data_IF_191723345694
#
_entry.id   IF_191723345694
#
_cell.length_a   1.000
_cell.length_b   1.000
_cell.length_c   1.000
_cell.angle_alpha   90.00
_cell.angle_beta   90.00
_cell.angle_gamma   90.00
#
_symmetry.space_group_name_H-M   'P 1'
#
loop_
_entity.id
_entity.type
_entity.pdbx_description
1 polymer ?
#
# COMPACT_ATOMS: atom_id res chain seq x y z
N UNK A 1 -4.47 22.13 25.41
CA UNK A 1 -5.71 21.46 24.25
C UNK A 1 -7.18 21.63 24.76
N UNK A 2 -7.96 23.02 23.52
CA UNK A 2 -9.17 22.38 23.15
C UNK A 2 -10.33 21.10 23.44
N UNK A 3 -11.07 21.09 23.75
CA UNK A 3 -12.22 19.92 23.73
C UNK A 3 -11.93 19.92 22.00
N UNK A 4 -12.28 20.44 21.56
CA UNK A 4 -12.14 20.28 20.08
C UNK A 4 -10.76 19.67 19.41
N UNK A 5 -9.57 19.64 20.23
CA UNK A 5 -8.62 18.92 19.48
C UNK A 5 -8.49 17.56 19.87
N UNK A 6 -9.18 17.60 20.93
CA UNK A 6 -9.27 16.22 21.84
C UNK A 6 -9.98 14.58 20.85
N UNK A 7 -10.85 15.66 19.97
CA UNK A 7 -11.83 14.76 18.97
C UNK A 7 -11.26 14.02 17.77
N UNK A 8 -10.56 14.86 17.40
CA UNK A 8 -9.47 13.80 16.32
C UNK A 8 -8.79 12.97 16.66
N UNK A 9 -8.04 12.83 17.46
CA UNK A 9 -7.59 11.98 18.48
C UNK A 9 -8.07 10.59 19.02
N UNK A 10 -9.46 11.21 19.64
CA UNK A 10 -10.39 9.56 20.04
C UNK A 10 -11.19 9.12 18.55
N UNK A 11 -10.80 10.04 17.57
CA UNK A 11 -11.21 9.22 16.30
C UNK A 11 -10.29 8.17 16.05
N UNK A 12 -8.92 8.82 15.56
CA UNK A 12 -7.87 7.83 15.63
C UNK A 12 -7.52 6.67 16.45
N UNK A 13 -7.77 6.96 17.52
CA UNK A 13 -7.55 5.93 18.70
C UNK A 13 -8.77 4.90 18.61
N UNK A 14 -9.67 5.16 18.38
CA UNK A 14 -11.37 4.44 17.97
C UNK A 14 -11.09 3.26 16.74
N UNK A 15 -10.44 4.68 16.07
CA UNK A 15 -10.13 3.74 14.70
C UNK A 15 -9.27 2.38 14.82
N UNK A 16 -8.38 2.64 15.25
CA UNK A 16 -7.37 1.72 15.62
C UNK A 16 -7.40 0.89 16.50
N UNK A 17 -8.64 0.98 18.03
CA UNK A 17 -8.75 -0.11 18.50
C UNK A 17 -9.95 -0.86 17.84
N UNK A 18 -10.80 -0.71 16.84
CA UNK A 18 -11.89 -1.15 16.03
C UNK A 18 -10.93 -1.97 15.51
N UNK A 19 -10.02 -1.76 14.68
CA UNK A 19 -9.50 -2.51 14.08
C UNK A 19 -8.16 -3.65 14.69
N UNK A 20 -8.12 -3.47 15.73
CA UNK A 20 -7.30 -4.48 16.87
C UNK A 20 -7.98 -5.18 16.99
N UNK A 21 -9.42 -5.15 17.40
CA UNK A 21 -10.37 -6.00 18.25
C UNK A 21 -11.07 -6.42 17.08
N UNK A 22 -11.13 -6.73 15.94
CA UNK A 22 -11.40 -6.81 15.05
C UNK A 22 -10.70 -8.02 14.26
N UNK A 23 -9.47 -7.57 14.15
CA UNK A 23 -8.59 -8.60 13.67
C UNK A 23 -8.67 -10.12 14.83
N UNK A 24 -8.42 -9.52 15.95
CA UNK A 24 -8.00 -10.71 16.97
C UNK A 24 -9.10 -11.55 16.80
N UNK A 25 -10.79 -10.60 16.99
CA UNK A 25 -12.06 -11.51 16.98
C UNK A 25 -12.47 -12.67 15.81
N UNK A 26 -11.63 -12.09 14.33
CA UNK A 26 -12.05 -12.91 13.02
C UNK A 26 -10.59 -13.69 12.82
N UNK A 27 -10.66 -14.58 13.14
CA UNK A 27 -9.94 -15.76 12.97
C UNK A 27 -9.46 -16.22 11.14
N UNK A 28 -8.02 -16.13 11.08
CA UNK A 28 -7.74 -16.01 9.21
C UNK A 28 -8.82 -17.16 8.33
N UNK A 29 -8.57 -18.57 9.20
CA UNK A 29 -9.51 -19.65 8.49
C UNK A 29 -11.05 -18.95 7.97
N UNK A 30 -11.80 -18.34 9.01
CA UNK A 30 -12.96 -18.07 8.81
C UNK A 30 -13.18 -16.40 7.82
N UNK A 31 -12.01 -15.94 8.49
CA UNK A 31 -12.05 -14.29 6.99
C UNK A 31 -11.37 -15.37 5.44
N UNK A 32 -11.40 -15.90 5.38
CA UNK A 32 -10.93 -17.28 4.75
C UNK A 32 -11.84 -17.89 3.53
N UNK A 33 -12.80 -18.36 4.66
CA UNK A 33 -14.07 -18.66 3.96
C UNK A 33 -15.61 -17.98 3.47
N UNK A 34 -15.34 -16.88 4.41
CA UNK A 34 -15.99 -16.10 3.96
C UNK A 34 -15.91 -15.40 2.91
N UNK A 35 -14.57 -15.15 2.43
CA UNK A 35 -14.21 -14.46 1.16
C UNK A 35 -14.41 -15.42 0.36
N UNK A 36 -14.83 -16.73 0.08
CA UNK A 36 -15.22 -17.33 -1.05
C UNK A 36 -16.80 -17.46 -1.81
N UNK A 37 -17.67 -16.66 -0.87
CA UNK A 37 -19.16 -16.84 -0.82
C UNK A 37 -19.02 -15.21 -1.35
N UNK A 38 -19.61 -15.22 -2.57
CA UNK A 38 -20.37 -13.75 -2.83
C UNK A 38 -20.87 -12.43 -2.17
N UNK A 39 -21.68 -13.32 -0.88
CA UNK A 39 -21.93 -12.27 -0.04
C UNK A 39 -20.89 -11.64 0.98
N UNK A 40 -19.62 -12.73 1.32
CA UNK A 40 -18.53 -12.40 2.67
C UNK A 40 -17.80 -11.52 1.52
N UNK A 41 -17.75 -11.00 0.37
CA UNK A 41 -16.87 -10.47 -0.62
C UNK A 41 -17.31 -8.90 -0.47
N UNK A 42 -18.60 -9.03 -0.88
CA UNK A 42 -19.59 -7.63 -0.45
C UNK A 42 -19.45 -6.99 0.80
N UNK A 43 -19.93 -7.74 1.50
CA UNK A 43 -19.04 -7.65 3.09
C UNK A 43 -17.91 -6.78 3.40
N UNK A 44 -17.18 -6.91 2.91
CA UNK A 44 -15.60 -7.20 2.67
C UNK A 44 -15.27 -6.09 2.35
N UNK A 45 -15.46 -5.50 1.07
CA UNK A 45 -15.64 -4.28 0.18
C UNK A 45 -16.56 -3.23 0.96
N UNK A 46 -17.71 -3.62 1.62
CA UNK A 46 -18.55 -2.52 2.53
C UNK A 46 -17.30 -1.93 3.63
N UNK A 47 -17.04 -3.02 4.11
CA UNK A 47 -16.49 -2.38 5.63
C UNK A 47 -14.77 -2.15 5.44
N UNK A 48 -14.04 -2.64 4.27
CA UNK A 48 -13.13 -2.11 3.94
C UNK A 48 -13.33 -0.27 3.57
N UNK A 49 -14.35 -0.13 2.57
CA UNK A 49 -14.92 1.62 2.27
C UNK A 49 -15.48 2.10 3.32
N UNK A 50 -15.75 1.55 4.61
CA UNK A 50 -16.29 2.30 5.68
C UNK A 50 -14.88 2.88 6.59
N UNK A 51 -14.07 1.50 6.67
CA UNK A 51 -12.70 1.61 7.54
C UNK A 51 -12.12 2.48 6.69
N UNK A 52 -11.82 2.47 5.71
CA UNK A 52 -10.49 3.59 4.81
C UNK A 52 -11.12 4.88 4.63
N UNK A 53 -12.07 4.83 4.11
CA UNK A 53 -12.63 6.10 3.60
C UNK A 53 -13.81 6.78 4.62
N UNK A 54 -14.73 5.82 4.88
CA UNK A 54 -15.76 6.47 5.46
C UNK A 54 -15.26 7.23 6.82
N UNK A 55 -14.58 6.83 7.73
CA UNK A 55 -14.43 6.83 9.26
C UNK A 55 -13.71 8.39 8.89
N UNK A 56 -12.61 8.47 8.04
CA UNK A 56 -12.32 10.03 7.89
C UNK A 56 -12.92 10.91 7.05
N UNK A 57 -13.93 10.47 5.99
CA UNK A 57 -15.02 11.08 5.91
C UNK A 57 -16.23 11.86 6.94
N UNK A 58 -16.39 10.91 7.88
CA UNK A 58 -17.04 11.35 9.12
C UNK A 58 -16.39 11.85 9.84
N UNK A 59 -15.10 12.58 10.31
CA UNK A 59 -14.81 13.37 11.13
C UNK A 59 -14.50 14.62 10.40
N UNK A 60 -14.61 14.58 8.62
CA UNK A 60 -14.89 16.08 8.11
C UNK A 60 -16.23 16.58 8.14
N UNK A 61 -17.19 15.53 8.06
CA UNK A 61 -18.88 15.97 8.23
C UNK A 61 -18.47 16.51 9.68
N UNK A 62 -18.46 16.01 10.79
CA UNK A 62 -18.53 16.71 11.98
C UNK A 62 -17.13 17.69 12.43
N UNK A 63 -16.51 18.38 11.74
CA UNK A 63 -16.00 19.08 11.30
C UNK A 63 -14.43 18.96 12.34
N UNK A 64 -14.47 17.54 12.75
CA UNK A 64 -13.19 16.78 13.79
C UNK A 64 -12.08 17.89 13.07
N UNK A 65 -11.61 17.18 11.92
CA UNK A 65 -10.61 17.38 10.78
C UNK A 65 -11.42 18.56 9.94
N UNK A 66 -10.43 19.43 9.38
CA UNK A 66 -10.29 20.22 8.16
C UNK A 66 -9.44 19.58 7.04
N UNK A 67 -9.84 19.65 5.83
CA UNK A 67 -9.47 19.22 4.31
C UNK A 67 -7.94 19.36 4.63
N UNK A 68 -7.66 20.51 5.02
CA UNK A 68 -6.29 20.67 4.88
C UNK A 68 -5.29 19.91 5.75
N UNK A 69 -5.78 19.33 6.96
CA UNK A 69 -5.23 17.94 7.84
C UNK A 69 -4.83 16.71 7.14
N UNK A 70 -5.13 16.45 6.33
CA UNK A 70 -5.92 15.56 5.44
C UNK A 70 -4.90 15.57 4.16
N UNK A 71 -4.22 17.18 3.98
CA UNK A 71 -3.73 16.97 2.23
C UNK A 71 -4.67 17.07 1.45
N UNK A 72 -6.23 16.94 1.72
CA UNK A 72 -7.32 17.28 0.51
C UNK A 72 -6.96 18.54 -0.06
N UNK A 73 -7.07 19.68 0.72
CA UNK A 73 -6.85 20.61 0.21
C UNK A 73 -5.77 21.52 -0.02
N UNK A 74 -5.18 22.83 -0.44
CA UNK A 74 -3.97 23.11 -0.29
C UNK A 74 -5.02 24.91 0.52
N UNK A 75 -4.20 26.09 0.27
CA UNK A 75 -4.84 26.94 0.78
C UNK A 75 -5.54 27.92 0.10
N UNK A 76 -5.17 28.32 -1.57
CA UNK A 76 -5.66 28.93 -1.79
C UNK A 76 -5.89 28.79 -3.27
N UNK A 77 -5.90 27.39 -4.06
CA UNK A 77 -5.60 27.09 -5.77
C UNK A 77 -7.42 27.15 -5.72
N UNK A 78 -7.32 27.09 -7.09
CA UNK A 78 -8.59 26.51 -8.51
C UNK A 78 -8.87 24.89 -8.19
N UNK A 79 -7.28 24.17 -8.04
CA UNK A 79 -7.27 22.64 -8.19
C UNK A 79 -7.42 22.05 -6.98
N UNK A 80 -8.52 21.83 -6.55
CA UNK A 80 -8.43 20.88 -4.93
C UNK A 80 -8.11 22.10 -3.92
N UNK A 81 -8.05 23.37 -4.05
CA UNK A 81 -7.40 24.02 -3.11
C UNK A 81 -6.02 24.36 -3.25
N UNK A 82 -5.10 23.67 -4.27
CA UNK A 82 -3.79 23.79 -4.24
C UNK A 82 -3.58 25.05 -5.90
N UNK A 83 -2.87 25.29 -5.85
CA UNK A 83 -2.37 26.52 -6.97
C UNK A 83 -1.50 25.69 -7.77
N UNK A 84 -1.32 25.98 -9.13
CA UNK A 84 -0.23 25.50 -10.21
C UNK A 84 1.25 25.42 -10.01
N UNK A 85 1.35 26.42 -8.92
CA UNK A 85 3.58 26.66 -8.71
C UNK A 85 3.37 25.46 -7.46
N UNK A 86 2.38 25.37 -6.74
CA UNK A 86 2.08 24.13 -5.38
C UNK A 86 2.03 23.09 -6.03
N UNK A 87 1.79 22.94 -7.14
CA UNK A 87 1.44 21.55 -7.89
C UNK A 87 3.03 21.28 -8.48
N UNK A 88 3.52 22.19 -9.09
CA UNK A 88 5.02 21.78 -9.96
C UNK A 88 6.02 22.02 -8.63
N UNK A 89 5.90 22.50 -7.67
CA UNK A 89 7.13 22.40 -6.69
C UNK A 89 6.97 20.95 -6.16
N UNK A 90 6.25 20.67 -5.89
CA UNK A 90 5.21 19.35 -5.57
C UNK A 90 6.08 18.18 -5.98
N UNK A 91 6.16 18.34 -7.06
CA UNK A 91 5.98 17.69 -8.25
C UNK A 91 8.06 17.38 -8.65
N UNK A 92 8.52 18.92 -8.45
CA UNK A 92 10.12 18.52 -8.58
C UNK A 92 10.46 17.87 -7.22
N UNK A 93 10.37 18.38 -6.29
CA UNK A 93 10.72 17.79 -5.08
C UNK A 93 10.36 16.42 -5.20
N UNK A 94 9.60 15.78 -5.55
CA UNK A 94 9.20 15.00 -5.92
C UNK A 94 10.20 13.73 -6.87
N UNK A 95 10.57 14.61 -8.27
CA UNK A 95 11.74 13.61 -8.58
C UNK A 95 12.74 13.88 -8.18
N UNK A 96 13.25 14.27 -7.33
CA UNK A 96 14.58 14.70 -6.51
C UNK A 96 14.66 13.66 -5.77
N UNK A 97 13.33 13.09 -4.79
CA UNK A 97 13.45 12.06 -3.62
C UNK A 97 13.07 10.98 -4.69
N UNK A 98 12.40 10.66 -5.51
CA UNK A 98 11.74 9.65 -6.45
C UNK A 98 13.51 9.05 -6.90
N UNK A 99 13.81 9.90 -8.12
CA UNK A 99 14.93 9.73 -8.35
C UNK A 99 16.15 9.42 -7.02
N UNK A 100 16.14 9.36 -5.96
CA UNK A 100 16.94 8.70 -4.84
C UNK A 100 16.66 7.52 -4.61
N UNK A 101 15.25 7.41 -4.39
CA UNK A 101 14.23 6.16 -3.70
C UNK A 101 14.58 5.30 -4.61
N UNK A 102 14.31 5.01 -5.96
CA UNK A 102 15.45 4.41 -7.26
C UNK A 102 16.19 3.61 -7.07
N UNK A 103 17.25 4.23 -6.42
CA UNK A 103 18.99 3.85 -6.19
C UNK A 103 18.50 2.60 -5.16
N UNK A 104 17.73 2.12 -4.14
CA UNK A 104 17.49 1.02 -3.12
C UNK A 104 16.54 0.09 -3.81
N UNK A 105 15.44 0.41 -4.51
CA UNK A 105 15.27 0.06 -5.55
C UNK A 105 16.04 -1.25 -6.54
N UNK A 106 16.16 -0.19 -7.11
CA UNK A 106 16.70 -0.49 -8.13
C UNK A 106 18.20 -1.89 -7.67
N UNK A 107 18.57 -1.50 -6.74
CA UNK A 107 19.31 -2.29 -6.04
C UNK A 107 18.96 -3.44 -5.41
N UNK A 108 17.94 -3.66 -4.64
CA UNK A 108 16.96 -4.96 -4.16
C UNK A 108 16.43 -6.16 -5.62
N UNK A 109 15.97 -4.94 -6.20
CA UNK A 109 15.61 -5.73 -7.69
C UNK A 109 16.11 -6.00 -8.58
N UNK A 110 17.75 -5.50 -8.80
CA UNK A 110 19.16 -6.24 -8.75
C UNK A 110 19.42 -7.44 -8.18
N UNK A 111 18.96 -7.70 -6.84
CA UNK A 111 20.00 -8.79 -5.79
C UNK A 111 18.98 -9.73 -6.11
N UNK A 112 17.48 -9.64 -6.01
CA UNK A 112 16.39 -10.89 -6.19
C UNK A 112 16.55 -11.43 -7.61
N UNK A 113 16.74 -10.47 -8.59
CA UNK A 113 17.17 -10.97 -10.17
C UNK A 113 18.31 -12.07 -9.88
N UNK A 114 19.20 -11.90 -9.34
CA UNK A 114 20.72 -12.31 -9.11
C UNK A 114 20.55 -14.01 -8.69
N UNK A 115 19.42 -13.87 -7.61
CA UNK A 115 19.13 -15.19 -6.82
C UNK A 115 17.74 -15.83 -7.23
N UNK A 116 17.48 -16.10 -8.74
CA UNK A 116 16.53 -16.10 -9.18
C UNK A 116 15.34 -16.48 -8.52
N UNK A 117 15.15 -16.20 -7.62
CA UNK A 117 13.69 -15.42 -6.89
C UNK A 117 12.65 -15.23 -7.33
N UNK A 118 11.94 -15.73 -8.13
CA UNK A 118 10.58 -14.90 -8.94
C UNK A 118 10.19 -13.95 -7.47
N UNK A 119 10.76 -12.66 -8.12
CA UNK A 119 8.94 -11.41 -7.33
C UNK A 119 8.27 -12.43 -7.62
N UNK A 120 7.01 -12.75 -6.06
CA UNK A 120 5.75 -13.16 -6.22
C UNK A 120 5.48 -11.98 -7.66
N UNK A 121 4.63 -13.24 -8.49
CA UNK A 121 4.06 -12.26 -9.70
C UNK A 121 2.53 -11.52 -8.82
N UNK A 122 2.77 -10.22 -8.61
CA UNK A 122 1.17 -9.57 -8.42
C UNK A 122 0.28 -10.03 -9.36
N UNK A 123 -0.31 -11.00 -9.72
CA UNK A 123 -1.69 -11.15 -10.44
C UNK A 123 -3.04 -10.66 -10.20
N UNK A 124 -2.61 -9.73 -8.79
CA UNK A 124 -4.46 -8.75 -8.15
C UNK A 124 -4.42 -7.78 -9.70
N UNK A 125 -5.78 -7.71 -9.75
CA UNK A 125 -6.68 -7.01 -10.40
C UNK A 125 -5.93 -5.82 -10.83
N UNK A 126 -5.78 -4.64 -11.51
CA UNK A 126 -5.09 -3.63 -12.07
C UNK A 126 -6.29 -2.55 -11.24
N UNK A 127 -7.96 -2.45 -11.09
CA UNK A 127 -8.56 -2.19 -10.38
C UNK A 127 -8.43 -2.29 -8.79
N UNK A 128 -8.19 -3.40 -8.24
CA UNK A 128 -7.50 -4.25 -6.52
C UNK A 128 -6.84 -3.05 -6.46
N UNK A 129 -5.60 -3.07 -7.77
CA UNK A 129 -4.36 -1.91 -7.36
C UNK A 129 -4.51 -0.60 -7.11
N UNK A 130 -5.55 -0.21 -7.80
CA UNK A 130 -5.78 1.47 -7.71
C UNK A 130 -6.49 1.36 -6.43
N UNK A 131 -7.97 0.75 -6.04
CA UNK A 131 -8.33 0.90 -4.98
C UNK A 131 -7.64 0.30 -3.69
N UNK A 132 -7.09 -0.20 -3.84
CA UNK A 132 -5.96 -0.52 -2.44
C UNK A 132 -5.18 0.76 -2.56
N UNK A 133 -4.38 1.23 -3.29
CA UNK A 133 -3.81 2.61 -3.26
C UNK A 133 -4.29 3.78 -2.31
N UNK A 134 -5.83 3.94 -3.21
CA UNK A 134 -6.29 4.93 -2.79
C UNK A 134 -6.52 5.01 -1.49
N UNK A 135 -7.07 3.63 -1.11
CA UNK A 135 -7.42 3.38 0.44
C UNK A 135 -6.20 3.23 1.06
N UNK A 136 -5.16 2.78 1.02
CA UNK A 136 -4.00 3.03 1.91
C UNK A 136 -3.85 4.51 2.22
N UNK A 137 -3.77 5.66 1.18
CA UNK A 137 -2.89 7.21 1.21
C UNK A 137 -4.32 7.36 2.27
N UNK A 138 -5.55 7.19 1.71
CA UNK A 138 -6.68 8.40 2.60
C UNK A 138 -6.84 7.80 4.20
N UNK A 139 -6.41 6.48 4.54
CA UNK A 139 -5.95 5.90 6.13
C UNK A 139 -4.72 6.24 6.43
N UNK A 140 -4.03 6.31 5.98
CA UNK A 140 -3.08 7.17 6.08
C UNK A 140 -2.70 8.50 6.57
N UNK A 141 -3.13 8.92 5.84
CA UNK A 141 -3.67 10.54 6.19
C UNK A 141 -4.36 10.87 7.15
N UNK A 142 -5.81 10.42 7.65
CA UNK A 142 -6.49 9.73 8.33
C UNK A 142 -5.21 10.03 9.98
N UNK A 143 -4.76 8.85 9.99
CA UNK A 143 -3.74 8.39 11.26
C UNK A 143 -2.78 9.77 11.35
N UNK A 144 -2.07 10.06 10.50
CA UNK A 144 -0.99 11.46 10.84
C UNK A 144 -1.90 12.71 11.41
N UNK A 145 -3.30 13.25 11.25
CA UNK A 145 -3.76 14.00 11.09
C UNK A 145 -4.25 14.60 12.22
N UNK A 146 -3.98 13.57 13.15
CA UNK A 146 -4.60 13.60 14.52
C UNK A 146 -3.16 14.24 14.95
N UNK A 147 -2.03 13.71 15.45
CA UNK A 147 -0.84 13.81 15.03
C UNK A 147 -0.26 15.58 15.09
N UNK A 148 -0.85 15.86 13.53
CA UNK A 148 -0.55 16.99 12.91
C UNK A 148 -1.67 18.23 14.21
N UNK A 149 -2.69 18.07 14.21
CA UNK A 149 -2.92 18.58 15.17
C UNK A 149 -2.85 18.67 16.91
N UNK A 150 -1.92 17.78 16.88
CA UNK A 150 -1.64 17.65 18.19
C UNK A 150 -0.28 18.19 18.46
N UNK A 151 0.66 17.84 17.74
CA UNK A 151 1.95 18.32 17.98
C UNK A 151 2.19 19.51 17.13
N UNK A 152 1.43 20.17 15.90
CA UNK A 152 2.02 21.04 15.19
C UNK A 152 3.14 20.82 14.24
N UNK A 153 3.48 19.69 14.13
CA UNK A 153 4.87 19.32 13.23
C UNK A 153 4.19 18.45 12.41
N UNK A 154 4.49 18.95 11.06
CA UNK A 154 4.50 17.92 10.07
C UNK A 154 5.68 16.83 10.14
N UNK A 155 6.66 16.54 10.45
CA UNK A 155 7.81 15.73 10.35
C UNK A 155 6.86 15.00 11.24
N UNK A 156 6.81 14.74 12.82
CA UNK A 156 6.47 14.17 13.98
C UNK A 156 5.45 13.33 13.70
N UNK A 157 4.05 13.88 12.65
CA UNK A 157 2.63 13.80 12.82
C UNK A 157 2.73 12.51 11.82
N UNK A 158 4.16 12.74 10.55
CA UNK A 158 3.81 11.78 9.76
C UNK A 158 4.44 10.29 10.01
N UNK A 159 5.68 10.88 11.08
CA UNK A 159 6.52 9.49 11.87
C UNK A 159 5.12 8.93 12.62
N UNK A 160 4.65 9.62 13.26
CA UNK A 160 3.49 9.07 14.03
C UNK A 160 2.14 8.19 13.15
N UNK A 161 2.02 8.80 12.38
CA UNK A 161 0.73 8.22 11.37
C UNK A 161 1.28 6.66 10.66
N UNK A 162 2.44 6.92 10.09
CA UNK A 162 3.08 5.55 9.97
C UNK A 162 3.35 4.67 11.08
N UNK A 163 3.88 5.10 12.16
CA UNK A 163 4.00 4.51 13.46
C UNK A 163 2.45 3.77 13.86
N UNK A 164 1.38 4.15 13.85
CA UNK A 164 -0.04 3.59 13.81
C UNK A 164 0.03 2.10 12.61
N UNK A 165 0.74 2.78 11.58
CA UNK A 165 0.12 1.56 10.35
C UNK A 165 0.94 1.07 10.43
N UNK A 166 2.29 0.69 11.11
CA UNK A 166 3.01 -0.55 11.69
C UNK A 166 2.52 -1.06 12.43
N UNK A 167 1.61 -0.26 13.61
CA UNK A 167 0.95 -1.06 14.63
C UNK A 167 0.20 -2.09 13.72
N UNK A 168 -1.10 -1.52 13.82
CA UNK A 168 -1.61 -2.30 12.28
C UNK A 168 -1.32 -3.90 12.00
N UNK A 169 -0.52 -3.46 11.16
CA UNK A 169 0.79 -4.21 10.75
C UNK A 169 1.44 -5.23 11.46
N UNK A 170 2.29 -5.15 12.43
CA UNK A 170 2.47 -5.69 13.50
C UNK A 170 1.34 -6.74 14.31
N UNK A 171 0.20 -6.29 14.22
CA UNK A 171 -0.80 -6.84 14.94
C UNK A 171 -1.43 -8.16 13.76
N UNK A 172 -1.77 -7.42 12.69
CA UNK A 172 -2.06 -8.44 11.51
C UNK A 172 -0.90 -9.88 11.09
N UNK A 173 0.63 -9.53 11.13
CA UNK A 173 1.42 -10.60 11.36
C UNK A 173 1.29 -11.12 12.36
N UNK A 174 1.50 -11.02 13.74
CA UNK A 174 1.07 -11.67 15.06
C UNK A 174 0.17 -12.52 15.25
N UNK A 175 -0.95 -12.12 14.33
CA UNK A 175 -2.04 -13.07 14.63
C UNK A 175 -2.16 -13.64 13.26
N UNK A 176 -1.51 -14.01 12.16
CA UNK A 176 -1.31 -14.77 11.47
C UNK A 176 -0.13 -15.57 11.55
N UNK A 177 0.74 -15.39 12.29
CA UNK A 177 1.97 -15.88 12.45
C UNK A 177 2.82 -15.19 11.32
N UNK A 178 4.38 -15.74 11.31
CA UNK A 178 5.38 -15.11 10.41
C UNK A 178 5.29 -16.25 9.51
N UNK A 179 4.37 -16.03 8.29
CA UNK A 179 4.95 -17.16 7.24
C UNK A 179 6.46 -17.26 7.08
N UNK A 180 6.85 -18.65 6.66
CA UNK A 180 8.26 -18.72 6.06
C UNK A 180 8.20 -18.82 4.73
N UNK A 181 6.77 -18.29 3.94
CA UNK A 181 6.99 -17.93 2.61
C UNK A 181 7.99 -16.83 2.30
N UNK A 182 8.57 -16.56 1.53
CA UNK A 182 9.13 -15.77 0.74
C UNK A 182 8.45 -14.72 0.28
N UNK A 183 7.17 -14.67 -0.68
CA UNK A 183 6.25 -13.93 -0.71
C UNK A 183 5.65 -13.11 -0.39
N UNK A 184 5.32 -13.94 1.38
CA UNK A 184 4.43 -12.92 2.38
C UNK A 184 5.62 -12.17 2.78
N UNK A 185 6.96 -12.36 3.09
CA UNK A 185 8.26 -11.71 3.62
C UNK A 185 8.14 -10.69 2.43
N UNK A 186 8.25 -10.46 1.13
CA UNK A 186 8.30 -9.68 0.07
C UNK A 186 7.52 -8.51 0.03
N UNK A 187 5.97 -9.26 0.35
CA UNK A 187 4.97 -8.39 0.14
C UNK A 187 4.94 -7.36 1.67
N UNK A 188 5.33 -7.59 2.51
CA UNK A 188 5.55 -6.46 3.77
C UNK A 188 6.71 -5.46 3.22
N UNK A 189 7.50 -6.21 2.99
CA UNK A 189 8.63 -5.35 2.11
C UNK A 189 8.51 -3.98 1.40
N UNK A 190 7.64 -4.61 0.73
CA UNK A 190 6.97 -3.48 -0.16
C UNK A 190 5.85 -3.14 0.28
N UNK A 191 5.10 -3.50 1.16
CA UNK A 191 4.16 -1.98 1.69
C UNK A 191 4.97 -1.24 2.61
N UNK A 192 6.22 -1.50 3.54
CA UNK A 192 7.16 -1.08 4.17
C UNK A 192 7.64 0.34 3.42
N UNK A 193 8.28 -0.35 2.20
CA UNK A 193 8.68 0.89 1.19
C UNK A 193 7.68 1.46 0.68
N UNK A 194 6.13 1.53 0.20
CA UNK A 194 5.81 1.95 0.04
C UNK A 194 4.75 3.64 1.42
N UNK A 195 5.14 2.33 2.16
CA UNK A 195 4.23 3.85 3.41
C UNK A 195 5.35 4.84 3.55
N UNK A 196 6.82 4.08 3.39
CA UNK A 196 7.92 5.22 3.59
C UNK A 196 8.09 6.33 2.22
N UNK A 197 7.99 6.01 1.08
CA UNK A 197 7.63 6.76 0.12
C UNK A 197 6.15 7.75 0.64
N UNK A 198 5.24 7.23 0.58
CA UNK A 198 4.14 8.14 1.27
C UNK A 198 4.41 9.02 2.29
N UNK A 199 5.11 8.67 3.13
CA UNK A 199 5.77 9.52 4.37
C UNK A 199 6.58 10.77 3.67
N UNK A 200 7.37 10.07 3.14
CA UNK A 200 8.32 11.10 2.90
C UNK A 200 7.47 12.40 2.04
N UNK A 201 7.00 12.06 0.62
CA UNK A 201 6.40 12.51 0.21
C UNK A 201 5.68 13.50 0.56
N UNK A 202 4.86 13.22 1.44
CA UNK A 202 3.52 14.40 2.67
C UNK A 202 4.29 15.36 3.30
N UNK A 203 5.67 14.77 3.79
CA UNK A 203 6.41 15.33 4.64
C UNK A 203 7.24 16.86 3.91
N UNK A 204 6.92 16.75 2.64
CA UNK A 204 7.79 17.38 1.84
C UNK A 204 6.71 18.52 0.92
N UNK A 205 5.39 17.62 0.58
CA UNK A 205 4.40 18.44 -0.38
C UNK A 205 2.88 18.67 0.24
N UNK A 206 3.07 18.28 1.43
CA UNK A 206 1.74 18.33 2.03
C UNK A 206 0.45 17.90 1.04
N UNK A 207 0.76 16.83 -0.15
CA UNK A 207 -0.34 17.00 -1.25
C UNK A 207 -0.88 15.92 -1.44
N UNK A 208 -2.31 15.18 -0.73
CA UNK A 208 -2.62 13.67 -0.40
C UNK A 208 -2.91 13.34 -1.69
N UNK A 209 -3.48 13.91 -2.56
CA UNK A 209 -3.86 13.71 -4.04
C UNK A 209 -2.62 13.32 -5.43
N UNK A 210 -1.34 13.72 -4.85
CA UNK A 210 0.07 13.65 -5.44
C UNK A 210 0.75 12.47 -5.27
N UNK A 211 0.43 11.96 -3.84
CA UNK A 211 0.67 10.49 -3.38
C UNK A 211 -0.03 9.58 -3.69
N UNK A 212 -1.56 9.79 -3.94
CA UNK A 212 -2.17 8.83 -3.95
C UNK A 212 -1.83 8.24 -5.80
N UNK A 213 -1.66 9.37 -6.25
CA UNK A 213 -1.26 9.49 -7.80
C UNK A 213 0.38 8.59 -8.15
N UNK A 214 1.39 9.09 -7.14
CA UNK A 214 2.55 8.78 -7.14
C UNK A 214 2.53 7.04 -6.78
N UNK A 215 1.92 6.57 -5.68
CA UNK A 215 1.46 5.56 -4.83
C UNK A 215 1.40 4.50 -6.33
N UNK A 216 -0.06 4.60 -6.85
CA UNK A 216 -0.85 4.43 -8.25
C UNK A 216 0.57 3.79 -8.92
N UNK A 217 1.18 4.82 -9.85
CA UNK A 217 1.83 5.12 -10.43
C UNK A 217 3.33 3.74 -10.33
N UNK A 218 3.77 4.32 -9.25
CA UNK A 218 4.58 3.09 -8.70
C UNK A 218 4.33 1.82 -8.82
N UNK A 219 2.78 1.23 -7.87
CA UNK A 219 2.42 -0.19 -7.99
C UNK A 219 2.05 -0.86 -9.18
N UNK A 220 1.59 0.11 -10.28
CA UNK A 220 1.51 -0.58 -11.64
C UNK A 220 2.84 -0.71 -12.25
N UNK A 221 3.68 0.47 -12.29
CA UNK A 221 4.93 0.16 -12.68
C UNK A 221 5.46 -0.87 -12.22
N UNK A 222 5.66 -1.62 -11.40
CA UNK A 222 6.27 -2.83 -10.61
C UNK A 222 5.54 -3.82 -11.29
N UNK A 223 4.07 -4.54 -11.05
CA UNK A 223 3.39 -4.78 -11.65
C UNK A 223 4.16 -5.68 -13.43
N UNK A 224 3.97 -3.98 -13.81
CA UNK A 224 4.04 -3.74 -15.74
C UNK A 224 5.67 -4.64 -16.02
N UNK A 225 6.77 -4.37 -14.66
CA UNK A 225 7.78 -4.58 -14.69
C UNK A 225 8.16 -6.11 -14.38
N UNK A 226 7.33 -6.52 -13.48
CA UNK A 226 7.92 -7.95 -12.90
C UNK A 226 6.55 -8.76 -14.37
N UNK A 227 6.28 -8.48 -14.85
CA UNK A 227 5.35 -9.52 -15.68
C UNK A 227 6.18 -9.37 -17.19
N UNK A 228 6.64 -8.44 -17.27
CA UNK A 228 7.78 -8.52 -18.92
C UNK A 228 9.39 -9.15 -18.14
N UNK A 229 9.55 -9.68 -16.95
CA UNK A 229 11.20 -10.33 -16.67
C UNK A 229 10.55 -11.41 -17.28
N UNK A 230 9.10 -12.48 -16.64
CA UNK A 230 8.69 -13.69 -16.54
C UNK A 230 8.60 -14.01 -17.76
N UNK A 231 8.28 -13.54 -19.09
CA UNK A 231 8.00 -14.05 -20.22
C UNK A 231 9.55 -14.67 -21.03
N UNK A 232 10.09 -14.20 -20.83
CA UNK A 232 11.28 -15.20 -21.50
C UNK A 232 11.35 -16.04 -20.61
N UNK A 233 11.27 -16.04 -19.63
CA UNK A 233 11.89 -17.65 -18.68
C UNK A 233 11.02 -18.98 -19.10
N UNK A 234 10.10 -18.52 -19.49
CA UNK A 234 8.62 -19.35 -19.52
C UNK A 234 9.37 -20.42 -20.87
N UNK A 235 9.11 -19.03 -21.71
CA UNK A 235 9.24 -19.59 -23.24
C UNK A 235 10.28 -20.73 -23.59
N UNK A 236 11.95 -19.86 -22.91
CA UNK A 236 13.06 -20.96 -22.82
C UNK A 236 12.73 -22.74 -21.97
N UNK A 237 11.67 -22.53 -20.96
CA UNK A 237 11.40 -24.22 -20.80
C UNK A 237 10.59 -24.77 -21.14
N UNK A 238 9.90 -24.23 -22.13
CA UNK A 238 8.69 -25.00 -23.14
C UNK A 238 9.35 -25.10 -24.20
N UNK A 239 10.38 -24.63 -25.04
CA UNK A 239 11.29 -24.94 -25.96
C UNK A 239 12.29 -25.78 -26.13
N UNK A 240 12.07 -26.60 -24.90
CA UNK A 240 13.01 -28.05 -24.71
C UNK A 240 12.46 -29.04 -24.98
N UNK A 241 11.50 -29.61 -25.74
CA UNK A 241 11.19 -31.02 -26.28
C UNK A 241 12.43 -32.16 -26.10
N UNK A 242 11.96 -32.75 -25.14
CA UNK A 242 13.24 -33.85 -24.53
C UNK A 242 13.02 -34.71 -26.09
N UNK A 243 14.64 -33.89 -26.77
CA UNK A 243 15.12 -34.65 -27.99
C UNK A 243 15.30 -36.55 -27.90
N UNK A 244 16.08 -36.45 -26.75
CA UNK A 244 16.19 -37.59 -26.01
C UNK A 244 15.39 -39.17 -25.84
N UNK A 245 13.68 -38.27 -25.64
CA UNK A 245 12.74 -39.43 -25.46
C UNK A 245 12.32 -39.85 -27.34
N UNK A 246 13.01 -40.13 -28.15
CA UNK A 246 12.09 -40.25 -29.20
C UNK A 246 13.06 -41.44 -30.32
N UNK A 247 14.02 -41.52 -30.06
CA UNK A 247 15.64 -42.85 -30.36
C UNK A 247 15.57 -43.77 -29.60
N UNK A 248 14.58 -44.16 -28.39
CA UNK A 248 14.43 -45.87 -27.91
C UNK A 248 13.25 -46.99 -28.40
N UNK A 249 12.83 -45.92 -29.78
CA UNK A 249 11.48 -47.26 -30.10
C UNK A 249 11.79 -48.28 -31.50
N UNK A 250 13.16 -48.92 -31.64
CA UNK A 250 13.52 -49.57 -32.30
C UNK A 250 14.49 -50.52 -32.15
N UNK A 251 14.33 -51.39 -31.14
CA UNK A 251 14.87 -52.35 -31.04
C UNK A 251 14.51 -53.73 -31.06
N UNK A 252 14.38 -54.21 -32.39
CA UNK A 252 13.65 -55.83 -32.60
C UNK A 252 14.44 -56.93 -32.00
N UNK A 253 13.39 -57.63 -31.48
CA UNK A 253 14.00 -58.97 -30.39
C UNK A 253 14.49 -59.96 -31.96
N UNK A 254 15.35 -60.34 -31.13
CA UNK A 254 16.06 -61.95 -32.09
C UNK A 254 15.36 -63.29 -30.94
#
# INVERSE_FOLDING_TARGET
MSDTQLLPVVWTLASMVIFVLVTLAVSPARAAQLRLTPGGRFIESVARLLYYVGLPYLTLLTNSLAPIDLGLAGNSGPLLGWSTPDWLAALNDWLVVGLIALIPIGGVARQLAHHARPLGIDVRPTSSIIVDSVYSEIHWAFYRAAPLILLGDVYVATLAGAGLILVEQAVTLAHRGLSAEPEERQSWLGQALLLTMSATLFALTRNLWLIVALHLITELLLKAWSSRLISPAIESTVERPSRESVESIDQPLA
#
